data_IF_423031883919
#
_entry.id   IF_423031883919
#
_cell.length_a   1.000
_cell.length_b   1.000
_cell.length_c   1.000
_cell.angle_alpha   90.00
_cell.angle_beta   90.00
_cell.angle_gamma   90.00
#
_symmetry.space_group_name_H-M   'P 1'
#
loop_
_entity.id
_entity.type
_entity.pdbx_description
1 polymer ?
#
# COMPACT_ATOMS: atom_id res chain seq x y z
N UNK A 1 -21.99 -20.82 6.45
CA UNK A 1 -22.74 -19.69 6.02
C UNK A 1 -21.95 -18.68 5.49
N UNK A 2 -21.72 -18.65 4.09
CA UNK A 2 -21.35 -17.48 3.34
C UNK A 2 -21.15 -16.14 3.41
N UNK A 3 -20.06 -15.21 2.81
CA UNK A 3 -20.18 -14.33 1.71
C UNK A 3 -20.52 -12.93 2.12
N UNK A 4 -20.08 -12.26 1.27
CA UNK A 4 -18.88 -11.98 0.20
C UNK A 4 -18.60 -9.99 0.38
N UNK A 5 -17.38 -9.75 0.25
CA UNK A 5 -16.28 -9.73 -0.55
C UNK A 5 -16.50 -9.18 -1.89
N UNK A 6 -15.55 -7.96 -1.82
CA UNK A 6 -14.06 -7.43 -1.48
C UNK A 6 -13.81 -6.28 -1.06
N UNK A 7 -12.18 -5.86 -0.90
CA UNK A 7 -11.13 -5.98 -1.11
C UNK A 7 -10.25 -5.14 -0.58
N UNK A 8 -8.75 -5.29 -0.69
CA UNK A 8 -8.02 -4.36 0.11
C UNK A 8 -6.31 -3.58 -0.77
N UNK A 9 -5.89 -3.53 -0.33
CA UNK A 9 -4.36 -2.59 -0.64
C UNK A 9 -3.56 -3.96 -1.25
N UNK A 10 -2.82 -3.15 -2.39
CA UNK A 10 -1.58 -4.00 -2.98
C UNK A 10 -0.51 -3.26 -3.15
N UNK A 11 0.88 -3.90 -2.45
CA UNK A 11 2.37 -2.91 -2.94
C UNK A 11 3.50 -4.23 -2.53
N UNK A 12 3.58 -4.84 -2.05
CA UNK A 12 4.44 -5.65 -1.02
C UNK A 12 5.20 -6.41 -1.65
N UNK A 13 5.01 -7.31 -2.49
CA UNK A 13 6.08 -7.94 -3.14
C UNK A 13 6.59 -6.76 -4.52
N UNK A 14 5.66 -5.25 -4.96
CA UNK A 14 6.48 -4.86 -6.32
C UNK A 14 7.43 -4.00 -5.36
N UNK A 15 7.26 -3.12 -4.45
CA UNK A 15 8.73 -2.84 -3.70
C UNK A 15 9.31 -3.81 -3.29
N UNK A 16 9.53 -4.91 -3.11
CA UNK A 16 10.85 -5.94 -2.69
C UNK A 16 11.14 -6.67 -4.11
N UNK A 17 10.33 -6.06 -4.95
CA UNK A 17 10.79 -6.70 -6.33
C UNK A 17 11.30 -6.06 -7.38
N UNK A 18 11.03 -4.62 -7.64
CA UNK A 18 11.73 -3.54 -8.33
C UNK A 18 11.63 -2.12 -7.09
N UNK A 19 12.97 -2.17 -6.39
CA UNK A 19 13.24 -0.83 -5.57
C UNK A 19 13.12 0.41 -6.74
N UNK A 20 12.63 0.19 -8.06
CA UNK A 20 13.17 1.27 -8.86
C UNK A 20 11.40 1.86 -9.46
N UNK A 21 10.45 1.33 -8.40
CA UNK A 21 8.92 1.46 -8.40
C UNK A 21 8.77 2.58 -7.15
N UNK A 22 10.07 2.70 -6.18
CA UNK A 22 9.72 4.04 -5.04
C UNK A 22 9.83 5.11 -5.62
N UNK A 23 9.11 6.15 -5.83
CA UNK A 23 9.25 7.79 -6.21
C UNK A 23 10.12 8.45 -5.29
N UNK A 24 11.13 9.71 -5.54
CA UNK A 24 12.00 10.35 -5.49
C UNK A 24 11.78 11.07 -3.86
N UNK A 25 12.49 10.71 -2.54
CA UNK A 25 11.91 11.45 -1.08
C UNK A 25 12.76 12.82 -1.37
N UNK A 26 11.74 13.81 -0.83
CA UNK A 26 12.02 15.26 -0.51
C UNK A 26 12.71 15.08 0.97
N UNK A 27 14.06 15.63 1.00
CA UNK A 27 14.38 16.04 2.36
C UNK A 27 13.97 16.99 2.96
N UNK A 28 13.41 16.65 4.61
CA UNK A 28 12.85 17.83 5.27
C UNK A 28 14.13 18.79 5.80
N UNK A 29 14.99 18.90 5.57
CA UNK A 29 15.61 19.99 5.98
C UNK A 29 15.96 20.69 4.70
N UNK A 30 15.65 20.56 3.63
CA UNK A 30 15.63 20.91 2.24
C UNK A 30 15.07 22.51 2.00
N UNK A 31 14.84 22.88 1.00
CA UNK A 31 13.45 23.62 0.01
C UNK A 31 13.73 23.25 -1.48
N UNK A 32 12.20 22.69 -1.78
CA UNK A 32 12.21 21.90 -2.56
C UNK A 32 10.85 22.20 -3.31
N UNK A 33 10.92 22.23 -4.45
CA UNK A 33 9.64 22.08 -5.44
C UNK A 33 9.56 21.11 -6.50
N UNK A 34 8.63 20.21 -6.26
CA UNK A 34 8.49 19.31 -7.56
C UNK A 34 7.03 18.93 -7.94
N UNK A 35 7.11 19.31 -9.36
CA UNK A 35 5.52 18.86 -9.69
C UNK A 35 5.92 17.07 -10.59
N UNK A 36 5.00 16.03 -10.28
CA UNK A 36 4.99 14.76 -10.35
C UNK A 36 3.61 14.61 -11.56
N UNK A 37 4.14 14.13 -12.45
CA UNK A 37 3.12 13.67 -13.17
C UNK A 37 2.86 12.31 -13.12
N UNK A 38 2.04 11.45 -13.23
CA UNK A 38 1.68 10.51 -12.75
C UNK A 38 0.32 9.80 -13.62
N UNK A 39 0.79 8.62 -15.21
CA UNK A 39 -0.33 8.28 -16.07
C UNK A 39 -0.67 7.09 -15.71
N UNK A 40 -2.17 6.54 -14.91
CA UNK A 40 -2.13 4.86 -14.87
C UNK A 40 -3.34 4.53 -15.34
N UNK A 41 -2.99 3.48 -16.12
CA UNK A 41 -3.87 2.39 -17.12
C UNK A 41 -4.19 1.48 -16.10
N UNK A 42 -5.80 0.96 -15.69
CA UNK A 42 -6.55 -0.18 -15.35
C UNK A 42 -7.26 -0.76 -16.33
N UNK A 43 -6.83 -2.28 -17.06
CA UNK A 43 -8.00 -3.07 -17.53
C UNK A 43 -7.79 -3.93 -17.17
N UNK A 44 -9.08 -5.15 -16.57
CA UNK A 44 -9.24 -5.73 -16.52
C UNK A 44 -10.77 -6.33 -16.88
N UNK A 45 -10.24 -8.10 -17.23
CA UNK A 45 -12.06 -8.50 -17.69
C UNK A 45 -13.01 -8.84 -16.48
N UNK A 46 -12.98 -8.47 -15.11
CA UNK A 46 -13.52 -8.94 -13.80
C UNK A 46 -13.03 -8.10 -13.00
N UNK A 47 -13.63 -7.21 -12.04
CA UNK A 47 -12.96 -7.03 -10.06
C UNK A 47 -12.94 -8.31 -9.83
N UNK A 48 -11.66 -7.88 -9.21
CA UNK A 48 -11.43 -9.08 -7.92
C UNK A 48 -12.29 -8.28 -7.06
N UNK A 49 -13.64 -7.76 -6.83
CA UNK A 49 -14.62 -7.04 -6.22
C UNK A 49 -15.61 -7.09 -7.17
N UNK A 50 -16.74 -7.84 -6.39
CA UNK A 50 -18.15 -7.61 -6.58
C UNK A 50 -18.57 -8.42 -8.13
N UNK A 51 -20.23 -7.75 -8.52
CA UNK A 51 -20.06 -8.34 -9.56
C UNK A 51 -20.04 -7.74 -11.20
N UNK A 52 -19.44 -6.45 -11.26
CA UNK A 52 -19.15 -6.17 -12.48
C UNK A 52 -18.15 -6.91 -13.33
N UNK A 53 -18.03 -6.39 -14.40
CA UNK A 53 -16.70 -6.79 -15.62
C UNK A 53 -16.65 -5.93 -16.53
N UNK A 54 -15.60 -6.09 -17.45
CA UNK A 54 -14.71 -5.00 -18.38
C UNK A 54 -14.29 -3.58 -18.20
N UNK A 55 -13.42 -3.89 -16.82
CA UNK A 55 -13.08 -2.97 -16.24
C UNK A 55 -12.28 -1.95 -16.96
N UNK A 56 -11.95 -1.02 -17.49
CA UNK A 56 -11.25 -0.03 -17.77
C UNK A 56 -11.09 1.32 -16.99
N UNK A 57 -10.37 1.66 -16.68
CA UNK A 57 -9.70 3.22 -16.13
C UNK A 57 -8.79 3.60 -16.54
N UNK A 58 -8.38 4.95 -16.88
CA UNK A 58 -7.22 5.64 -17.49
C UNK A 58 -7.29 7.00 -17.02
N UNK A 59 -6.26 7.51 -16.02
CA UNK A 59 -6.21 8.39 -15.33
C UNK A 59 -4.66 9.33 -15.55
N UNK A 60 -4.61 10.62 -15.08
CA UNK A 60 -3.82 11.15 -15.48
C UNK A 60 -3.52 12.20 -13.84
N UNK A 61 -2.99 11.69 -13.44
CA UNK A 61 -2.20 12.43 -11.85
C UNK A 61 -1.63 13.37 -12.35
N UNK A 62 -1.77 14.59 -11.31
CA UNK A 62 -0.55 15.82 -11.58
C UNK A 62 -0.58 16.24 -9.71
N UNK A 63 0.68 16.37 -9.68
CA UNK A 63 0.73 16.09 -8.26
C UNK A 63 1.69 17.73 -8.29
N UNK A 64 1.48 18.34 -6.94
CA UNK A 64 2.65 19.78 -6.26
C UNK A 64 3.04 18.98 -5.06
N UNK A 65 3.93 19.13 -5.03
CA UNK A 65 4.64 18.75 -3.56
C UNK A 65 6.10 20.39 -3.26
N UNK A 66 5.52 20.73 -1.98
CA UNK A 66 6.17 22.00 -1.62
C UNK A 66 6.98 22.04 -0.66
N UNK A 67 8.21 21.94 -0.01
CA UNK A 67 8.96 22.19 1.11
C UNK A 67 9.76 22.92 1.10
N UNK A 68 9.58 23.63 2.72
CA UNK A 68 10.47 25.01 3.31
C UNK A 68 11.78 23.77 3.95
N UNK A 69 12.80 24.10 3.98
CA UNK A 69 14.00 24.24 4.95
C UNK A 69 13.56 24.92 6.08
N UNK A 70 14.11 24.24 7.40
CA UNK A 70 14.07 24.99 8.67
C UNK A 70 14.36 26.04 8.89
N UNK A 71 13.47 27.24 9.48
CA UNK A 71 13.72 28.99 9.69
C UNK A 71 14.34 28.45 10.55
N UNK A 72 15.42 29.35 11.30
CA UNK A 72 15.91 29.02 12.59
C UNK A 72 16.30 27.62 13.04
N UNK A 73 17.15 26.60 12.00
CA UNK A 73 17.18 24.87 12.35
C UNK A 73 16.36 24.84 13.38
N UNK A 74 14.58 25.43 13.34
CA UNK A 74 13.58 25.07 14.47
C UNK A 74 12.28 24.48 13.49
N UNK A 75 11.53 25.69 12.74
CA UNK A 75 10.13 25.59 12.21
C UNK A 75 10.15 25.63 10.77
N UNK A 76 9.23 24.98 9.81
CA UNK A 76 9.39 25.26 8.56
C UNK A 76 7.64 24.52 8.06
N UNK A 77 7.48 24.20 6.91
CA UNK A 77 6.50 23.94 6.73
C UNK A 77 6.26 23.38 5.47
N UNK A 78 5.68 22.02 5.07
CA UNK A 78 4.99 21.62 3.89
C UNK A 78 3.72 21.81 3.39
N UNK A 79 3.69 21.59 1.43
CA UNK A 79 2.31 22.02 1.20
C UNK A 79 2.47 20.88 0.20
N UNK A 80 0.66 21.10 -0.74
CA UNK A 80 0.86 20.25 -1.84
C UNK A 80 -0.60 20.13 -2.33
N UNK A 81 -0.72 20.52 -3.69
CA UNK A 81 -2.04 20.35 -4.64
C UNK A 81 -2.32 18.64 -5.36
N UNK A 82 -2.81 17.50 -4.96
CA UNK A 82 -2.68 16.72 -5.90
C UNK A 82 -4.15 16.51 -6.62
N UNK A 83 -4.03 16.21 -7.64
CA UNK A 83 -5.49 16.44 -8.48
C UNK A 83 -5.40 15.12 -9.71
N UNK A 84 -5.93 14.26 -9.77
CA UNK A 84 -6.25 13.06 -11.07
C UNK A 84 -7.76 13.64 -11.58
N UNK A 85 -7.45 13.24 -12.72
CA UNK A 85 -8.34 13.90 -14.32
C UNK A 85 -8.34 11.97 -15.14
N UNK A 86 -9.66 12.22 -15.76
CA UNK A 86 -10.48 11.25 -16.35
C UNK A 86 -9.65 11.02 -18.13
N UNK A 87 -9.01 10.48 -18.07
CA UNK A 87 -8.58 10.20 -19.49
C UNK A 87 -9.56 9.44 -20.22
N UNK A 88 -10.26 8.02 -19.56
CA UNK A 88 -11.19 7.48 -20.29
C UNK A 88 -11.78 6.23 -19.14
N UNK A 89 -12.50 6.24 -18.47
CA UNK A 89 -13.66 4.95 -18.07
C UNK A 89 -14.72 4.36 -18.49
N UNK A 90 -14.78 3.25 -18.11
CA UNK A 90 -16.34 2.71 -18.60
C UNK A 90 -17.87 2.26 -17.38
N UNK A 91 -18.34 3.00 -17.24
CA UNK A 91 -19.41 2.51 -16.05
C UNK A 91 -19.53 3.37 -14.32
N UNK A 92 -20.24 3.85 -14.18
CA UNK A 92 -20.35 4.80 -12.54
C UNK A 92 -19.78 3.80 -11.59
N UNK A 93 -19.10 2.36 -11.43
CA UNK A 93 -18.63 1.50 -10.25
C UNK A 93 -17.05 1.07 -11.00
N UNK A 94 -17.01 0.87 -12.27
CA UNK A 94 -15.99 0.23 -12.56
C UNK A 94 -14.74 0.34 -12.64
N UNK A 95 -14.35 1.67 -11.82
CA UNK A 95 -13.11 2.06 -12.28
C UNK A 95 -12.53 1.88 -10.60
N UNK A 96 -12.22 0.56 -10.05
CA UNK A 96 -11.45 0.13 -8.97
C UNK A 96 -11.26 0.93 -7.35
N UNK A 97 -12.15 2.23 -7.96
CA UNK A 97 -11.43 3.38 -6.75
C UNK A 97 -10.11 4.61 -6.82
N UNK A 98 -10.39 4.43 -8.58
CA UNK A 98 -9.22 5.61 -9.13
C UNK A 98 -10.02 6.80 -9.60
N UNK A 99 -11.36 7.05 -9.51
CA UNK A 99 -11.93 7.97 -9.48
C UNK A 99 -13.22 7.93 -9.29
N UNK A 100 -14.64 6.40 -8.93
CA UNK A 100 -15.53 6.40 -7.94
C UNK A 100 -16.42 7.03 -8.63
N UNK A 101 -16.97 7.04 -10.25
CA UNK A 101 -17.74 7.55 -10.43
C UNK A 101 -17.64 9.07 -10.65
N UNK A 102 -16.50 9.89 -10.41
CA UNK A 102 -16.29 11.34 -11.04
C UNK A 102 -15.02 11.17 -12.45
N UNK A 103 -15.53 12.66 -12.83
CA UNK A 103 -14.95 13.17 -14.04
C UNK A 103 -13.05 13.54 -13.48
N UNK A 104 -13.13 13.64 -12.12
CA UNK A 104 -11.91 13.86 -11.37
C UNK A 104 -12.30 14.07 -10.22
N UNK A 105 -11.05 13.95 -9.19
CA UNK A 105 -10.89 14.73 -8.11
C UNK A 105 -9.67 14.66 -7.43
N UNK A 106 -9.16 15.63 -5.99
CA UNK A 106 -8.16 15.87 -5.67
C UNK A 106 -8.38 16.54 -4.42
N UNK A 107 -6.96 16.89 -3.94
CA UNK A 107 -6.88 17.33 -2.15
C UNK A 107 -5.97 18.28 -2.33
N UNK A 108 -5.85 19.43 -1.34
CA UNK A 108 -4.71 20.06 -1.00
C UNK A 108 -4.20 19.23 0.52
N UNK A 109 -2.93 19.52 0.76
CA UNK A 109 -2.39 19.11 1.81
C UNK A 109 -1.61 20.51 2.51
N UNK A 110 -0.91 20.43 3.54
CA UNK A 110 -0.31 21.86 4.67
C UNK A 110 -0.29 21.28 6.16
N UNK A 111 0.97 20.98 6.13
CA UNK A 111 1.69 21.22 7.63
C UNK A 111 2.84 21.97 8.02
N UNK A 112 2.46 22.18 9.30
CA UNK A 112 3.96 22.75 10.19
C UNK A 112 4.72 21.83 9.99
N UNK A 113 6.12 21.66 10.18
CA UNK A 113 6.88 21.33 10.74
C UNK A 113 8.00 21.71 11.88
N UNK A 114 8.20 20.98 13.15
CA UNK A 114 8.90 21.83 13.89
C UNK A 114 10.56 20.29 13.75
N UNK A 115 11.20 20.89 13.67
CA UNK A 115 12.83 20.40 14.57
C UNK A 115 13.48 20.66 15.84
N UNK A 116 13.23 19.78 16.74
CA UNK A 116 13.92 20.24 18.22
C UNK A 116 15.14 19.20 18.30
N UNK A 117 16.44 19.90 17.64
CA UNK A 117 17.88 19.14 17.51
C UNK A 117 17.63 18.03 16.04
N UNK A 118 18.60 17.22 15.89
CA UNK A 118 18.62 16.62 14.54
C UNK A 118 17.40 15.69 14.96
N UNK A 119 17.46 14.94 15.89
CA UNK A 119 17.31 13.88 16.74
C UNK A 119 15.62 13.72 17.00
N UNK A 120 14.94 14.96 17.04
CA UNK A 120 13.56 15.28 16.85
C UNK A 120 12.57 15.79 15.99
N UNK A 121 11.60 15.53 15.49
CA UNK A 121 10.47 16.05 14.28
C UNK A 121 9.61 15.90 14.09
N UNK A 122 8.28 17.43 14.39
CA UNK A 122 7.04 16.91 14.51
C UNK A 122 6.39 17.76 13.48
N UNK A 123 5.81 17.15 12.88
CA UNK A 123 4.88 17.47 11.62
C UNK A 123 3.36 17.58 12.33
N UNK A 124 2.80 18.74 11.87
CA UNK A 124 1.06 18.67 12.58
C UNK A 124 0.14 19.73 11.43
N UNK A 125 -1.02 18.95 11.33
CA UNK A 125 -1.48 19.77 10.12
C UNK A 125 -1.60 18.32 9.26
N UNK A 126 -1.71 18.53 8.15
CA UNK A 126 -2.06 17.53 6.53
C UNK A 126 -0.79 17.63 6.28
N UNK A 127 -0.12 15.71 6.05
CA UNK A 127 0.96 15.18 5.73
C UNK A 127 0.99 13.88 5.23
N UNK A 128 1.86 13.67 4.37
CA UNK A 128 2.14 12.65 3.40
C UNK A 128 2.49 11.19 4.49
N UNK A 129 1.32 10.20 4.44
CA UNK A 129 1.81 8.85 5.08
C UNK A 129 2.00 7.63 4.11
N UNK A 130 2.83 7.72 2.82
CA UNK A 130 3.00 7.01 2.08
C UNK A 130 4.21 7.03 1.56
N UNK A 131 5.34 5.48 1.85
CA UNK A 131 6.73 5.49 1.85
C UNK A 131 6.87 5.04 0.29
N UNK A 132 5.39 4.75 -1.08
CA UNK A 132 5.94 4.18 -2.67
C UNK A 132 6.06 5.89 -2.98
N UNK A 133 5.49 7.14 -2.62
CA UNK A 133 5.38 8.36 -2.85
C UNK A 133 6.43 9.02 -2.69
N UNK A 134 7.32 8.69 -1.52
CA UNK A 134 8.57 9.44 -0.84
C UNK A 134 8.15 10.40 -0.18
N UNK A 135 7.01 9.68 0.82
CA UNK A 135 6.53 11.16 1.71
C UNK A 135 6.70 10.15 2.92
N UNK A 136 7.61 8.80 3.48
CA UNK A 136 8.12 8.33 4.37
C UNK A 136 8.94 7.56 4.02
N UNK A 137 10.38 7.43 5.11
CA UNK A 137 11.56 6.65 4.32
C UNK A 137 11.75 5.53 4.64
N UNK A 138 10.28 4.54 4.83
CA UNK A 138 10.37 3.50 4.91
C UNK A 138 8.91 2.76 5.81
N UNK A 139 8.73 1.86 5.38
CA UNK A 139 7.41 1.00 5.63
C UNK A 139 7.23 1.28 7.25
N UNK A 140 7.19 2.19 7.88
CA UNK A 140 6.82 1.90 9.21
C UNK A 140 5.52 1.58 9.43
N UNK A 141 5.49 0.54 10.52
CA UNK A 141 4.14 -0.13 10.95
C UNK A 141 3.10 0.64 11.34
N UNK A 142 2.21 -0.05 10.67
CA UNK A 142 0.50 0.47 10.81
C UNK A 142 1.03 2.32 10.12
N UNK A 143 1.32 3.15 10.22
CA UNK A 143 1.54 4.17 9.88
C UNK A 143 1.36 4.08 8.36
N UNK A 144 2.90 3.53 7.91
CA UNK A 144 2.94 3.67 6.47
C UNK A 144 2.07 2.89 4.94
N UNK A 145 1.97 3.89 4.53
CA UNK A 145 0.48 2.94 3.37
C UNK A 145 1.65 3.48 2.23
N UNK A 146 1.56 2.62 1.13
CA UNK A 146 1.82 2.44 -0.83
C UNK A 146 0.82 2.11 -1.22
N UNK A 147 0.47 3.48 -1.91
CA UNK A 147 -0.94 3.29 -2.54
C UNK A 147 -0.43 3.34 -4.58
N UNK A 148 -0.79 1.55 -4.50
CA UNK A 148 -0.88 1.49 -6.02
C UNK A 148 -2.35 1.90 -6.52
N UNK A 149 -2.09 3.75 -6.50
CA UNK A 149 -3.36 4.49 -7.00
C UNK A 149 -2.47 5.56 -7.46
N UNK A 150 -3.28 6.66 -7.70
CA UNK A 150 -2.79 7.60 -8.61
C UNK A 150 -2.10 9.06 -7.96
N UNK A 151 -2.89 9.22 -6.59
CA UNK A 151 -3.15 10.08 -5.46
C UNK A 151 -2.16 9.27 -4.06
N UNK A 152 -1.26 9.39 -3.34
CA UNK A 152 -0.69 8.61 -2.27
C UNK A 152 -2.18 8.96 -0.90
N UNK A 153 -1.51 7.65 0.12
CA UNK A 153 -1.84 7.70 1.13
C UNK A 153 -1.45 9.28 1.95
N UNK A 154 -2.54 10.32 2.37
CA UNK A 154 -2.35 11.09 3.05
C UNK A 154 -2.78 11.28 4.68
N UNK A 155 -2.67 11.68 5.75
CA UNK A 155 -2.91 11.71 7.14
C UNK A 155 -3.11 13.30 7.75
N UNK A 156 -4.08 13.46 8.24
CA UNK A 156 -4.30 14.77 9.41
C UNK A 156 -4.10 14.34 10.85
N UNK A 157 -3.30 15.47 11.45
CA UNK A 157 -3.43 15.25 12.84
C UNK A 157 -1.76 15.88 13.40
N UNK A 158 -1.17 14.97 13.89
CA UNK A 158 0.22 14.98 14.43
C UNK A 158 0.51 13.80 13.98
N UNK A 159 2.51 13.91 13.26
CA UNK A 159 2.84 12.99 13.41
C UNK A 159 4.27 13.22 13.99
N UNK A 160 4.78 12.87 14.55
CA UNK A 160 6.06 12.84 15.54
C UNK A 160 7.46 11.72 15.26
N UNK A 161 8.35 12.28 15.01
CA UNK A 161 9.72 11.27 15.32
C UNK A 161 10.59 11.65 16.15
N UNK A 162 11.50 10.48 16.92
CA UNK A 162 12.59 10.83 17.37
C UNK A 162 13.54 9.37 17.65
N UNK A 163 15.12 9.75 17.55
CA UNK A 163 15.95 8.70 17.41
C UNK A 163 16.92 8.60 18.57
N UNK A 164 16.31 8.05 19.72
CA UNK A 164 17.26 8.25 20.85
C UNK A 164 19.09 8.09 20.62
N UNK A 165 18.82 7.09 19.34
CA UNK A 165 20.29 6.56 19.06
C UNK A 165 20.37 6.45 17.50
N UNK A 166 21.44 6.46 16.81
CA UNK A 166 21.48 6.12 15.36
C UNK A 166 21.16 4.72 14.64
N UNK A 167 21.06 3.71 15.88
CA UNK A 167 19.89 2.72 15.46
C UNK A 167 18.59 2.37 15.85
N UNK A 168 17.71 3.48 16.77
CA UNK A 168 16.64 3.20 16.99
C UNK A 168 16.38 4.72 17.18
N UNK A 169 14.64 4.42 16.24
CA UNK A 169 13.70 5.54 15.82
C UNK A 169 12.43 5.26 16.78
N UNK A 170 12.08 5.64 17.18
CA UNK A 170 10.08 6.01 17.79
C UNK A 170 9.40 7.00 16.49
N UNK A 171 8.20 6.25 16.02
CA UNK A 171 7.53 6.81 15.03
C UNK A 171 6.02 7.23 16.04
N UNK A 172 5.31 8.10 16.39
CA UNK A 172 3.84 8.49 16.99
C UNK A 172 3.14 9.27 16.14
N UNK A 173 2.21 8.87 15.87
CA UNK A 173 1.28 9.89 15.01
C UNK A 173 -0.33 9.17 16.11
N UNK A 174 -0.83 10.69 15.86
CA UNK A 174 -2.60 11.04 16.15
C UNK A 174 -3.12 11.61 15.08
N UNK A 175 -3.94 10.62 14.35
CA UNK A 175 -4.72 10.82 13.32
C UNK A 175 -6.22 11.30 13.44
N UNK A 176 -7.14 12.39 12.83
CA UNK A 176 -8.06 12.91 12.97
C UNK A 176 -8.51 12.42 11.74
N UNK A 177 -8.32 12.31 10.72
CA UNK A 177 -8.59 13.05 8.94
C UNK A 177 -7.43 11.60 7.95
N UNK A 178 -7.89 10.87 6.85
CA UNK A 178 -6.99 10.66 6.20
C UNK A 178 -7.25 10.34 5.27
N UNK A 179 -6.89 10.24 3.89
CA UNK A 179 -7.09 9.60 2.29
C UNK A 179 -6.42 8.63 2.22
N UNK A 180 -7.35 7.20 2.20
CA UNK A 180 -6.75 6.29 1.76
C UNK A 180 -7.00 5.85 0.17
N UNK A 181 -6.77 5.26 -0.87
CA UNK A 181 -6.85 4.48 -1.90
C UNK A 181 -8.13 4.23 -2.24
N UNK A 182 -9.05 3.95 -1.60
CA UNK A 182 -11.05 3.69 -1.26
C UNK A 182 -11.50 5.14 -1.67
N UNK A 183 -10.79 6.07 -0.91
CA UNK A 183 -11.70 7.29 -0.60
C UNK A 183 -11.65 8.09 -1.39
N UNK A 184 -11.68 7.94 -2.98
CA UNK A 184 -11.83 8.83 -4.06
C UNK A 184 -13.07 9.33 -4.14
N UNK A 185 -14.27 9.00 -3.97
CA UNK A 185 -15.57 9.80 -3.87
C UNK A 185 -15.71 10.26 -2.25
N UNK A 186 -15.48 10.34 -1.97
CA UNK A 186 -15.30 10.94 0.17
C UNK A 186 -14.11 12.35 -0.10
N UNK A 187 -13.38 12.17 -0.61
CA UNK A 187 -11.90 12.86 -0.04
C UNK A 187 -11.39 12.50 1.02
N UNK A 188 -10.73 13.50 1.57
CA UNK A 188 -10.17 13.24 2.85
C UNK A 188 -11.29 13.02 4.04
N UNK A 189 -11.30 12.21 4.71
CA UNK A 189 -12.75 11.32 5.57
C UNK A 189 -12.03 11.34 7.01
N UNK A 190 -13.12 11.53 7.90
CA UNK A 190 -12.33 11.52 9.07
C UNK A 190 -12.18 9.82 9.19
N UNK A 191 -11.25 10.17 10.63
CA UNK A 191 -11.39 8.49 11.15
C UNK A 191 -11.96 7.81 11.74
N UNK A 192 -13.10 6.96 12.05
CA UNK A 192 -14.46 6.65 13.06
C UNK A 192 -14.83 5.41 12.73
N UNK A 193 -15.40 5.44 13.11
CA UNK A 193 -16.76 4.04 13.08
C UNK A 193 -17.41 4.35 12.04
N UNK A 194 -17.20 3.23 11.03
CA UNK A 194 -17.46 2.82 9.56
C UNK A 194 -19.03 2.17 10.05
N UNK A 195 -19.94 3.08 9.35
CA UNK A 195 -21.14 2.25 9.40
C UNK A 195 -21.68 1.58 7.70
N UNK A 196 -21.62 0.32 7.77
CA UNK A 196 -22.35 -0.32 6.71
C UNK A 196 -23.46 -0.43 6.25
N UNK A 197 -24.30 0.65 6.63
CA UNK A 197 -25.96 0.65 6.17
C UNK A 197 -25.61 1.99 5.35
N UNK A 198 -24.68 3.00 5.79
CA UNK A 198 -24.83 4.36 4.79
C UNK A 198 -23.41 4.31 3.97
N UNK A 199 -22.59 3.76 4.29
CA UNK A 199 -21.33 3.37 3.59
C UNK A 199 -20.20 4.61 3.94
N UNK A 200 -20.55 5.71 5.38
CA UNK A 200 -19.69 6.40 5.87
C UNK A 200 -18.83 6.16 7.19
N UNK A 201 -18.36 6.93 7.59
CA UNK A 201 -17.66 6.96 8.89
C UNK A 201 -18.65 8.06 10.09
N UNK A 202 -19.50 7.30 10.45
CA UNK A 202 -20.71 8.35 11.32
C UNK A 202 -20.14 8.83 12.54
N UNK A 203 -19.62 8.23 12.99
CA UNK A 203 -18.56 8.98 14.22
C UNK A 203 -16.95 9.10 14.31
N UNK A 204 -16.58 10.15 14.26
CA UNK A 204 -15.28 10.49 14.43
C UNK A 204 -14.96 9.59 16.05
N UNK A 205 -13.77 9.20 15.83
CA UNK A 205 -12.55 8.70 16.75
C UNK A 205 -11.12 8.78 15.85
N UNK A 206 -10.50 9.48 17.22
CA UNK A 206 -9.01 10.03 16.50
C UNK A 206 -8.09 8.52 17.03
N UNK A 207 -6.93 8.03 15.56
CA UNK A 207 -6.66 6.94 15.98
C UNK A 207 -5.11 7.22 16.22
N UNK A 208 -4.51 6.57 17.45
CA UNK A 208 -3.28 7.13 17.87
C UNK A 208 -2.32 5.95 17.43
N UNK A 209 -1.55 6.00 16.87
CA UNK A 209 -0.18 4.87 16.98
C UNK A 209 0.96 4.86 17.25
N UNK A 210 1.80 4.07 18.09
CA UNK A 210 2.87 4.23 18.22
C UNK A 210 4.07 3.14 17.86
N UNK A 211 5.14 3.20 17.20
CA UNK A 211 5.66 2.46 16.50
C UNK A 211 7.31 2.53 17.07
N UNK A 212 7.97 1.45 17.28
CA UNK A 212 9.61 1.82 17.44
C UNK A 212 10.41 0.70 16.37
N UNK A 213 11.61 1.04 15.61
CA UNK A 213 12.23 0.31 15.25
C UNK A 213 13.81 0.19 15.11
N UNK A 214 14.02 -0.69 15.11
CA UNK A 214 16.05 -0.53 15.21
C UNK A 214 16.41 -1.37 14.13
N UNK A 215 17.50 -1.13 13.70
CA UNK A 215 18.20 -0.65 12.34
C UNK A 215 19.34 -0.33 12.10
N UNK A 216 20.12 -1.53 11.51
CA UNK A 216 21.22 -1.15 10.96
C UNK A 216 21.43 -1.58 9.32
N UNK A 217 22.74 -1.47 8.79
CA UNK A 217 23.06 -1.44 7.06
C UNK A 217 21.96 -2.62 6.36
N UNK A 218 21.71 -3.36 7.40
CA UNK A 218 21.47 -5.04 6.66
C UNK A 218 20.20 -5.22 7.76
N UNK A 219 19.90 -4.59 8.56
CA UNK A 219 18.60 -5.09 9.19
C UNK A 219 17.57 -4.19 9.53
N UNK A 220 16.54 -4.51 9.57
CA UNK A 220 15.44 -3.50 10.45
C UNK A 220 14.36 -4.49 11.32
N UNK A 221 14.12 -3.86 12.53
CA UNK A 221 13.21 -4.94 13.14
C UNK A 221 11.96 -3.34 14.11
N UNK A 222 10.76 -4.04 13.13
CA UNK A 222 10.22 -2.59 13.54
C UNK A 222 8.71 -3.45 14.15
N UNK A 223 8.35 -2.98 15.55
CA UNK A 223 7.03 -3.11 16.11
C UNK A 223 6.22 -1.96 16.14
N UNK A 224 4.90 -1.97 15.69
CA UNK A 224 4.04 -1.11 16.08
C UNK A 224 2.59 -1.56 16.77
N UNK A 225 2.07 -0.49 17.44
CA UNK A 225 0.55 -0.50 17.58
C UNK A 225 -0.35 0.69 17.41
N UNK A 226 -1.62 0.44 17.11
CA UNK A 226 -2.57 1.61 16.67
C UNK A 226 -3.70 1.07 17.77
N UNK A 227 -4.36 1.77 18.37
CA UNK A 227 -5.47 2.15 18.73
C UNK A 227 -6.20 3.27 18.47
N UNK A 228 -7.67 2.61 18.28
CA UNK A 228 -8.86 3.76 18.24
C UNK A 228 -9.91 3.39 18.63
N UNK A 229 -10.63 3.83 19.82
CA UNK A 229 -11.63 4.00 20.20
C UNK A 229 -13.28 3.30 19.88
N UNK A 230 -14.08 2.42 20.25
CA UNK A 230 -15.19 2.28 19.29
C UNK A 230 -14.79 1.37 18.01
N UNK A 231 -13.79 1.35 17.54
CA UNK A 231 -13.46 0.54 16.14
C UNK A 231 -12.09 -0.38 16.15
N UNK A 232 -10.96 -0.54 17.09
CA UNK A 232 -9.86 -1.56 16.85
C UNK A 232 -8.93 -0.79 17.70
N UNK A 233 -8.23 -2.26 18.24
CA UNK A 233 -6.85 -2.16 18.25
C UNK A 233 -5.90 -2.73 17.78
N UNK A 234 -4.62 -2.49 16.85
CA UNK A 234 -3.86 -3.31 15.96
C UNK A 234 -2.33 -3.34 16.65
N UNK A 235 -1.56 -4.70 16.28
CA UNK A 235 -0.47 -4.45 16.53
C UNK A 235 0.51 -5.09 15.09
N UNK A 236 1.48 -4.64 14.49
CA UNK A 236 2.21 -4.87 13.61
C UNK A 236 3.96 -4.95 14.08
N UNK A 237 4.25 -6.47 13.65
CA UNK A 237 6.00 -6.09 13.51
C UNK A 237 6.75 -6.64 12.17
N UNK A 238 7.62 -6.19 11.68
CA UNK A 238 8.44 -5.93 9.76
C UNK A 238 9.48 -6.42 10.78
N UNK A 239 10.07 -7.93 10.27
CA UNK A 239 11.38 -8.42 10.18
C UNK A 239 12.02 -8.38 9.30
N UNK A 240 13.23 -7.65 8.75
CA UNK A 240 13.87 -7.61 7.60
C UNK A 240 15.90 -7.81 8.21
N UNK A 241 15.85 -8.85 7.52
CA UNK A 241 17.17 -9.12 7.62
C UNK A 241 18.13 -9.51 5.69
N UNK A 242 19.78 -8.90 6.07
CA UNK A 242 20.12 -9.26 4.68
C UNK A 242 21.48 -10.18 4.77
N UNK A 243 21.53 -10.72 4.52
CA UNK A 243 22.88 -11.85 4.61
C UNK A 243 23.58 -11.41 3.56
N UNK A 244 25.26 -11.11 3.30
CA UNK A 244 25.78 -10.64 2.24
C UNK A 244 26.14 -12.20 2.21
N UNK A 245 26.50 -12.80 0.88
CA UNK A 245 27.05 -14.20 1.11
C UNK A 245 28.54 -14.13 -0.19
N UNK A 246 28.48 -13.13 -1.36
CA UNK A 246 29.81 -13.10 -1.98
C UNK A 246 29.32 -11.16 -2.83
N UNK A 247 30.35 -11.13 -3.29
CA UNK A 247 30.42 -9.90 -4.50
C UNK A 247 29.29 -9.92 -5.47
N UNK A 248 28.33 -8.86 -5.13
CA UNK A 248 27.44 -9.33 -6.07
C UNK A 248 25.97 -10.06 -5.71
N UNK A 249 26.09 -10.83 -4.71
CA UNK A 249 25.27 -12.00 -3.94
C UNK A 249 24.72 -11.86 -2.69
N UNK A 250 23.41 -12.26 -2.21
CA UNK A 250 22.59 -11.68 -1.26
C UNK A 250 21.75 -12.26 -1.04
N UNK A 251 21.54 -13.14 0.55
CA UNK A 251 19.63 -12.99 0.79
C UNK A 251 18.95 -12.17 1.76
N UNK A 252 18.26 -12.16 1.32
CA UNK A 252 17.18 -10.96 2.05
C UNK A 252 15.96 -12.18 2.36
N UNK A 253 15.98 -11.83 4.08
CA UNK A 253 14.87 -12.48 4.85
C UNK A 253 13.57 -11.18 5.19
N UNK A 254 12.50 -11.34 4.97
CA UNK A 254 11.49 -10.55 5.15
C UNK A 254 9.92 -10.99 6.01
N UNK A 255 10.01 -10.56 7.30
CA UNK A 255 8.91 -11.31 7.47
C UNK A 255 7.39 -10.09 7.88
N UNK A 256 6.80 -10.46 8.50
CA UNK A 256 5.48 -9.41 8.84
C UNK A 256 4.34 -10.23 9.87
N UNK A 257 4.13 -9.62 11.22
CA UNK A 257 3.20 -10.49 12.03
C UNK A 257 1.93 -9.69 11.83
N UNK A 258 0.59 -9.47 11.97
CA UNK A 258 0.13 -8.81 12.84
C UNK A 258 -1.14 -9.51 13.19
N UNK A 259 -1.81 -8.51 14.77
CA UNK A 259 -3.05 -8.77 14.62
C UNK A 259 -3.48 -7.46 15.07
N UNK A 260 -5.21 -7.89 15.11
CA UNK A 260 -6.48 -7.27 15.13
C UNK A 260 -6.89 -7.44 16.01
N UNK A 261 -8.18 -6.39 16.94
CA UNK A 261 -9.36 -6.35 17.62
C UNK A 261 -10.33 -6.01 17.41
N UNK A 262 -11.22 -6.08 17.01
CA UNK A 262 -12.19 -4.68 16.77
C UNK A 262 -12.61 -4.26 18.51
N UNK A 263 -13.24 -3.27 18.74
CA UNK A 263 -13.53 -2.73 19.87
C UNK A 263 -15.07 -1.98 20.05
N UNK A 264 -15.66 -2.02 20.83
CA UNK A 264 -17.39 -0.81 21.23
C UNK A 264 -18.38 -1.25 19.92
N UNK A 265 -17.96 -0.51 19.20
CA UNK A 265 -19.33 -0.32 18.40
C UNK A 265 -18.68 -0.88 16.85
N UNK A 266 -18.07 -1.34 16.65
CA UNK A 266 -17.28 -2.27 15.27
C UNK A 266 -17.28 -3.66 15.90
N UNK A 267 -16.95 -3.28 17.03
CA UNK A 267 -16.82 -5.28 17.78
C UNK A 267 -18.24 -5.87 17.71
N UNK A 268 -19.87 -4.53 18.19
CA UNK A 268 -21.12 -5.11 17.44
C UNK A 268 -21.52 -5.47 16.46
N UNK A 269 -20.94 -4.69 15.69
CA UNK A 269 -21.84 -4.27 14.59
C UNK A 269 -20.77 -5.40 12.79
N UNK A 270 -19.83 -6.00 13.32
CA UNK A 270 -19.17 -7.17 12.34
C UNK A 270 -18.21 -7.95 13.48
N UNK A 271 -18.57 -9.27 12.50
CA UNK A 271 -18.12 -10.92 12.71
C UNK A 271 -17.08 -11.41 11.71
N UNK A 272 -15.88 -11.95 11.73
CA UNK A 272 -15.43 -11.94 12.81
C UNK A 272 -14.77 -10.60 13.32
N UNK A 273 -14.90 -10.85 14.95
CA UNK A 273 -14.16 -9.72 15.82
C UNK A 273 -12.60 -9.54 16.08
N UNK A 274 -11.70 -10.51 15.96
CA UNK A 274 -10.22 -10.52 15.53
C UNK A 274 -9.45 -11.02 14.59
N UNK A 275 -8.59 -11.04 14.30
CA UNK A 275 -7.76 -12.07 13.07
C UNK A 275 -6.37 -11.96 13.32
N UNK A 276 -5.71 -13.05 13.26
CA UNK A 276 -4.10 -13.08 12.69
C UNK A 276 -3.76 -12.95 11.48
N UNK A 277 -2.50 -12.37 10.79
CA UNK A 277 -2.01 -12.52 9.42
C UNK A 277 -0.68 -12.54 10.13
N UNK A 278 -0.05 -13.58 9.15
CA UNK A 278 1.26 -13.73 9.32
C UNK A 278 2.22 -14.09 7.92
N UNK A 279 3.15 -13.29 7.45
CA UNK A 279 3.40 -13.38 5.84
C UNK A 279 4.99 -13.02 5.89
N UNK A 280 5.38 -14.08 4.93
CA UNK A 280 7.28 -13.48 4.65
C UNK A 280 7.76 -13.65 3.40
N UNK A 281 8.58 -13.59 3.26
CA UNK A 281 9.48 -13.43 1.69
C UNK A 281 11.01 -14.12 1.71
N UNK A 282 11.64 -14.51 1.04
CA UNK A 282 13.40 -15.20 0.85
C UNK A 282 13.45 -15.08 -0.33
N UNK A 283 13.89 -13.61 -0.71
CA UNK A 283 14.96 -13.55 -1.86
C UNK A 283 16.37 -13.09 -1.70
N UNK A 284 16.61 -14.21 -2.97
CA UNK A 284 18.40 -15.32 -3.13
C UNK A 284 18.58 -13.85 -4.65
N UNK A 285 19.15 -12.99 -3.74
CA UNK A 285 19.69 -11.46 -5.53
C UNK A 285 21.40 -12.41 -5.93
N UNK A 286 21.61 -11.28 -7.35
CA UNK A 286 22.55 -12.01 -8.09
C UNK A 286 22.58 -10.90 -9.39
N UNK A 287 23.81 -10.42 -9.60
CA UNK A 287 24.16 -10.00 -10.44
C UNK A 287 23.40 -9.89 -11.71
N UNK A 288 22.65 -10.67 -12.31
CA UNK A 288 21.68 -10.82 -13.26
C UNK A 288 20.08 -10.40 -12.43
N UNK A 289 20.07 -10.34 -11.45
CA UNK A 289 18.33 -10.39 -10.82
C UNK A 289 18.49 -11.17 -9.47
N UNK A 290 16.75 -11.45 -9.34
CA UNK A 290 16.74 -12.16 -8.15
C UNK A 290 15.59 -13.65 -8.65
N UNK A 291 15.87 -14.31 -7.47
CA UNK A 291 14.82 -15.52 -7.29
C UNK A 291 13.98 -15.31 -6.13
N UNK A 292 13.17 -15.19 -5.73
CA UNK A 292 12.11 -14.92 -4.51
C UNK A 292 11.43 -16.24 -4.20
N UNK A 293 10.55 -16.66 -2.93
CA UNK A 293 9.40 -17.15 -2.32
C UNK A 293 9.19 -16.50 -1.19
N UNK A 294 7.95 -16.51 -1.43
CA UNK A 294 6.75 -15.80 0.00
C UNK A 294 5.59 -16.68 -0.01
N UNK A 295 5.17 -16.51 1.41
CA UNK A 295 4.19 -16.99 1.72
C UNK A 295 3.31 -16.27 3.01
N UNK A 296 1.95 -16.35 2.81
CA UNK A 296 1.55 -15.54 3.71
C UNK A 296 -0.27 -16.55 4.05
N UNK A 297 -1.08 -16.27 5.58
CA UNK A 297 -1.67 -17.03 6.03
C UNK A 297 -2.70 -15.79 6.78
N UNK A 298 -3.82 -15.50 6.97
CA UNK A 298 -4.88 -14.77 7.50
C UNK A 298 -5.63 -16.13 8.15
N UNK A 299 -5.88 -15.51 9.40
CA UNK A 299 -6.92 -16.35 10.05
C UNK A 299 -8.41 -16.13 9.59
N UNK A 300 -8.37 -15.09 9.86
CA UNK A 300 -10.07 -13.83 9.69
C UNK A 300 -10.31 -12.92 8.51
N UNK A 301 -11.40 -12.82 7.97
CA UNK A 301 -11.53 -12.17 6.90
C UNK A 301 -12.49 -10.86 7.62
N UNK A 302 -11.62 -9.54 7.71
CA UNK A 302 -12.05 -8.81 7.98
C UNK A 302 -12.85 -7.90 7.38
N UNK A 303 -13.25 -6.77 7.77
CA UNK A 303 -14.40 -5.36 7.01
C UNK A 303 -13.06 -4.82 6.82
N UNK A 304 -12.75 -4.69 5.62
CA UNK A 304 -11.44 -3.63 4.89
C UNK A 304 -11.74 -2.45 5.84
N UNK A 305 -12.90 -1.77 5.46
CA UNK A 305 -13.00 -0.26 5.90
C UNK A 305 -13.26 -0.08 7.71
N UNK A 306 -12.62 -1.29 8.18
CA UNK A 306 -12.39 -1.16 9.87
C UNK A 306 -11.03 -1.37 9.91
N UNK A 307 -10.33 -2.80 9.38
CA UNK A 307 -9.10 -3.19 9.28
C UNK A 307 -8.63 -3.66 8.07
N UNK A 308 -7.91 -3.16 7.62
CA UNK A 308 -7.33 -3.68 6.25
C UNK A 308 -6.24 -4.94 6.92
N UNK A 309 -6.68 -5.87 5.87
CA UNK A 309 -5.82 -7.48 6.21
C UNK A 309 -5.00 -8.11 4.63
N UNK A 310 -5.17 -6.93 3.66
CA UNK A 310 -4.57 -7.32 2.25
C UNK A 310 -2.91 -6.63 2.59
N UNK A 311 -2.52 -7.16 3.38
CA UNK A 311 -1.18 -6.65 3.49
C UNK A 311 0.15 -7.36 3.95
N UNK A 312 0.03 -8.98 2.89
CA UNK A 312 0.94 -9.69 3.20
C UNK A 312 1.95 -9.48 1.83
N UNK A 313 3.12 -10.32 1.85
CA UNK A 313 4.40 -10.54 0.61
C UNK A 313 3.54 -11.28 -0.24
N UNK A 314 3.18 -12.24 -0.44
CA UNK A 314 2.69 -13.43 -1.85
C UNK A 314 1.95 -11.79 -2.58
N UNK A 315 1.49 -12.01 -3.58
CA UNK A 315 0.49 -10.44 -4.75
C UNK A 315 0.11 -11.18 -5.77
N UNK A 316 -0.85 -10.69 -6.51
CA UNK A 316 -2.18 -10.64 -7.65
C UNK A 316 -2.75 -9.67 -8.02
N UNK A 317 -2.71 -9.08 -8.89
CA UNK A 317 -3.55 -7.99 -9.57
C UNK A 317 -5.29 -8.62 -9.19
N UNK A 318 -5.59 -9.88 -9.26
CA UNK A 318 -6.77 -10.33 -8.95
C UNK A 318 -7.41 -11.55 -8.38
N UNK A 319 -6.04 -12.33 -7.73
CA UNK A 319 -6.43 -13.25 -6.93
C UNK A 319 -7.14 -13.21 -5.36
N UNK A 320 -7.69 -13.58 -4.84
CA UNK A 320 -7.75 -13.00 -3.56
C UNK A 320 -6.62 -13.74 -2.90
N UNK A 321 -6.24 -12.60 -1.93
CA UNK A 321 -5.28 -13.41 -0.51
C UNK A 321 -5.44 -12.92 1.08
N UNK A 322 -6.56 -12.45 1.08
CA UNK A 322 -7.21 -11.57 2.41
C UNK A 322 -8.52 -11.97 2.67
N UNK A 323 -8.72 -13.20 2.35
CA UNK A 323 -10.09 -14.48 2.37
C UNK A 323 -10.09 -15.03 3.88
N UNK A 324 -11.25 -15.57 4.48
CA UNK A 324 -10.97 -16.34 5.66
C UNK A 324 -10.03 -17.62 5.25
N UNK A 325 -9.20 -17.82 6.60
CA UNK A 325 -8.24 -19.05 7.11
C UNK A 325 -7.30 -19.20 5.21
N UNK A 326 -7.22 -17.62 4.88
CA UNK A 326 -6.29 -17.74 3.69
C UNK A 326 -4.65 -18.08 3.53
N UNK A 327 -4.31 -19.05 2.77
CA UNK A 327 -3.09 -19.27 2.54
C UNK A 327 -2.93 -18.74 1.12
N UNK A 328 -1.91 -18.39 1.27
CA UNK A 328 -1.64 -17.31 -0.04
C UNK A 328 0.49 -17.80 -0.51
N UNK A 329 0.80 -18.67 -1.17
CA UNK A 329 1.80 -18.91 -2.03
C UNK A 329 2.20 -18.44 -3.12
N UNK A 330 3.77 -17.52 -3.40
CA UNK A 330 4.04 -17.17 -4.55
C UNK A 330 5.67 -17.73 -4.60
N UNK A 331 6.11 -17.82 -5.84
CA UNK A 331 7.44 -17.75 -5.94
C UNK A 331 7.47 -16.97 -7.79
N UNK A 332 9.00 -16.64 -7.76
CA UNK A 332 9.22 -15.95 -8.95
C UNK A 332 10.82 -15.43 -9.42
N UNK A 333 10.96 -14.94 -10.18
CA UNK A 333 12.41 -14.19 -10.85
C UNK A 333 11.87 -12.96 -11.51
N UNK A 334 12.95 -12.03 -10.80
CA UNK A 334 13.51 -11.09 -11.22
C UNK A 334 14.57 -10.96 -12.31
N UNK A 335 14.51 -10.60 -13.50
CA UNK A 335 15.55 -10.94 -14.43
C UNK A 335 15.79 -9.02 -15.20
N UNK A 336 16.99 -8.82 -14.77
CA UNK A 336 17.60 -7.70 -15.00
C UNK A 336 18.40 -7.69 -16.84
N UNK A 337 17.41 -7.56 -17.81
CA UNK A 337 18.18 -7.39 -19.37
C UNK A 337 19.08 -6.10 -19.17
N UNK A 338 18.84 -5.06 -18.48
CA UNK A 338 19.83 -4.09 -18.60
C UNK A 338 19.48 -3.45 -17.20
N UNK A 339 20.34 -2.60 -16.55
CA UNK A 339 20.52 -1.81 -15.48
C UNK A 339 19.20 -0.96 -15.10
N UNK A 340 18.75 -0.48 -16.71
CA UNK A 340 17.27 -0.06 -16.52
C UNK A 340 16.34 -0.22 -16.59
N UNK A 341 16.13 -2.32 -17.35
CA UNK A 341 14.95 -2.89 -17.35
C UNK A 341 15.30 -3.92 -16.76
N UNK A 342 13.66 -4.36 -16.03
CA UNK A 342 13.44 -5.44 -15.31
C UNK A 342 12.49 -6.07 -15.64
N UNK A 343 12.39 -7.26 -15.76
CA UNK A 343 11.31 -8.43 -15.82
C UNK A 343 10.94 -9.02 -14.99
N UNK A 344 9.73 -9.28 -14.31
CA UNK A 344 8.93 -10.25 -13.25
C UNK A 344 8.66 -11.20 -13.88
N UNK A 345 8.51 -12.68 -13.58
CA UNK A 345 7.21 -13.85 -13.06
C UNK A 345 7.48 -14.52 -12.28
N UNK A 346 6.29 -14.22 -11.90
CA UNK A 346 6.22 -15.21 -10.74
C UNK A 346 4.66 -15.69 -10.65
N UNK A 347 4.79 -16.87 -10.89
CA UNK A 347 3.45 -17.57 -10.49
C UNK A 347 3.18 -17.83 -9.04
N UNK A 348 1.31 -17.72 -8.84
CA UNK A 348 0.94 -17.48 -7.15
C UNK A 348 -0.32 -18.38 -7.07
N UNK A 349 -0.28 -18.90 -5.92
CA UNK A 349 -1.45 -19.98 -5.84
C UNK A 349 -2.10 -19.53 -4.43
N UNK A 350 -2.72 -19.66 -4.17
CA UNK A 350 -4.10 -19.36 -2.73
C UNK A 350 -4.71 -19.62 -2.22
N UNK A 351 -5.49 -20.17 -1.28
CA UNK A 351 -6.54 -21.29 -0.46
C UNK A 351 -7.03 -20.78 0.50
N UNK A 352 -8.39 -20.46 0.29
CA UNK A 352 -8.65 -20.22 1.81
C UNK A 352 -10.73 -20.20 1.98
N UNK A 353 -11.26 -19.50 1.94
CA UNK A 353 -12.66 -19.36 1.99
C UNK A 353 -12.90 -18.32 2.30
N UNK A 354 -14.79 -17.79 1.10
CA UNK A 354 -15.42 -17.11 0.75
C UNK A 354 -15.32 -15.93 2.15
N UNK A 355 -15.84 -16.22 2.93
CA UNK A 355 -16.22 -15.71 4.52
C UNK A 355 -15.49 -16.88 5.62
N UNK A 356 -15.81 -16.18 7.17
CA UNK A 356 -15.35 -17.17 8.19
C UNK A 356 -16.83 -17.79 8.49
N UNK A 357 -17.07 -18.44 7.48
CA UNK A 357 -18.07 -19.47 7.65
C UNK A 357 -18.64 -20.48 6.71
N UNK A 358 -17.52 -20.43 5.52
CA UNK A 358 -16.40 -21.82 4.84
C UNK A 358 -17.24 -22.92 4.11
N UNK A 359 -18.57 -22.35 4.13
CA UNK A 359 -19.34 -22.84 2.68
C UNK A 359 -18.58 -22.71 1.35
N UNK A 360 -18.03 -22.01 0.87
CA UNK A 360 -17.08 -21.78 -0.60
C UNK A 360 -15.96 -21.48 -0.20
N UNK A 361 -14.98 -22.73 -0.31
CA UNK A 361 -13.52 -22.69 -0.61
C UNK A 361 -13.26 -21.80 -1.87
N UNK A 362 -12.09 -21.48 -1.97
CA UNK A 362 -11.31 -20.83 -2.80
C UNK A 362 -10.05 -21.40 -3.39
N UNK A 363 -9.47 -21.60 -4.48
CA UNK A 363 -8.96 -22.24 -5.04
C UNK A 363 -7.90 -21.67 -6.10
N UNK A 364 -7.19 -20.95 -5.73
CA UNK A 364 -6.65 -19.91 -6.92
C UNK A 364 -5.60 -20.13 -7.38
N UNK A 365 -5.25 -19.71 -8.84
CA UNK A 365 -4.07 -20.52 -8.84
C UNK A 365 -3.61 -19.05 -10.29
N UNK A 366 -2.44 -18.32 -10.10
CA UNK A 366 -2.44 -17.18 -11.47
C UNK A 366 -0.86 -17.22 -11.91
N UNK A 367 -0.52 -16.44 -12.62
CA UNK A 367 0.88 -15.84 -13.31
C UNK A 367 0.61 -14.47 -13.26
N UNK A 368 1.45 -14.00 -12.80
CA UNK A 368 1.61 -12.40 -12.63
C UNK A 368 3.38 -12.03 -13.64
N UNK A 369 3.04 -11.46 -14.47
CA UNK A 369 4.15 -10.85 -15.23
C UNK A 369 4.45 -9.87 -15.17
N UNK A 370 5.67 -8.81 -15.14
CA UNK A 370 5.91 -7.87 -14.91
C UNK A 370 6.83 -6.77 -15.43
N UNK A 371 6.89 -5.76 -16.36
CA UNK A 371 7.76 -5.26 -16.59
C UNK A 371 8.00 -3.89 -16.00
N UNK A 372 9.69 -3.46 -15.42
CA UNK A 372 10.08 -2.13 -15.13
C UNK A 372 11.18 -1.05 -15.92
N UNK A 373 10.86 -0.41 -16.32
CA UNK A 373 12.01 0.90 -17.02
C UNK A 373 11.93 1.87 -16.54
N UNK A 374 13.42 2.19 -15.66
CA UNK A 374 13.48 3.47 -15.28
C UNK A 374 14.17 3.90 -16.34
N UNK A 375 14.16 5.34 -16.89
CA UNK A 375 14.99 6.15 -17.62
C UNK A 375 16.29 6.83 -16.88
N UNK A 376 17.58 6.04 -17.53
CA UNK A 376 18.82 6.69 -16.83
C UNK A 376 19.23 8.00 -17.42
N UNK A 377 19.50 8.27 -18.50
CA UNK A 377 19.97 9.47 -18.85
C UNK A 377 18.92 10.53 -19.85
N UNK A 378 19.60 11.75 -20.47
CA UNK A 378 18.96 12.38 -21.10
C UNK A 378 17.83 13.24 -20.43
N UNK A 379 17.01 13.91 -21.24
CA UNK A 379 15.71 14.98 -20.75
C UNK A 379 14.45 14.83 -19.90
N UNK A 380 14.62 12.81 -19.72
CA UNK A 380 13.41 12.25 -19.18
C UNK A 380 14.35 11.42 -18.29
N UNK A 381 15.54 11.41 -17.61
CA UNK A 381 15.82 10.62 -16.73
C UNK A 381 15.03 10.64 -15.45
N UNK A 382 15.17 9.89 -14.94
CA UNK A 382 14.35 9.83 -13.36
C UNK A 382 12.64 9.30 -13.82
N UNK A 383 12.00 9.03 -15.33
CA UNK A 383 10.82 8.41 -15.14
C UNK A 383 11.00 7.12 -15.12
N UNK A 384 10.11 6.44 -14.42
CA UNK A 384 9.85 5.23 -13.92
C UNK A 384 8.41 4.53 -15.09
N UNK A 385 8.81 3.80 -15.86
CA UNK A 385 7.27 2.81 -16.50
C UNK A 385 7.10 1.52 -16.38
N UNK A 386 5.69 1.34 -15.31
CA UNK A 386 6.08 0.24 -14.81
C UNK A 386 4.52 -0.73 -15.57
N UNK A 387 4.49 -1.64 -15.91
CA UNK A 387 3.59 -2.61 -16.72
C UNK A 387 3.76 -3.77 -16.18
N UNK A 388 2.17 -4.34 -15.62
CA UNK A 388 2.01 -5.80 -14.60
C UNK A 388 0.54 -6.27 -15.65
N UNK A 389 0.48 -7.75 -15.77
CA UNK A 389 -0.37 -8.27 -16.42
C UNK A 389 -0.64 -9.42 -15.69
N UNK A 390 -1.32 -9.59 -15.03
CA UNK A 390 -1.65 -10.89 -14.46
C UNK A 390 -2.90 -11.73 -14.99
N UNK A 391 -2.49 -12.89 -15.18
CA UNK A 391 -3.65 -14.22 -15.22
C UNK A 391 -3.71 -15.32 -14.56
N UNK A 392 -5.07 -15.00 -13.71
CA UNK A 392 -5.83 -15.97 -13.00
C UNK A 392 -7.00 -16.86 -12.90
N UNK A 393 -6.56 -17.85 -12.28
CA UNK A 393 -8.20 -18.43 -12.37
C UNK A 393 -8.35 -18.76 -10.98
N UNK A 394 -9.79 -18.51 -10.12
CA UNK A 394 -10.09 -19.27 -8.85
C UNK A 394 -11.25 -20.38 -9.09
N UNK A 395 -11.36 -21.28 -8.56
CA UNK A 395 -12.64 -22.24 -8.29
C UNK A 395 -13.01 -21.74 -6.84
N UNK A 396 -14.09 -21.58 -6.73
CA UNK A 396 -15.34 -21.43 -6.12
C UNK A 396 -16.72 -21.58 -5.79
N UNK A 397 -16.96 -23.36 -6.16
CA UNK A 397 -17.98 -24.14 -6.29
C UNK A 397 -18.97 -23.17 -5.24
N UNK A 398 -20.03 -23.06 -5.60
CA UNK A 398 -21.39 -22.64 -4.94
C UNK A 398 -21.64 -20.81 -4.59
N UNK A 399 -20.18 -20.18 -4.94
CA UNK A 399 -20.48 -18.68 -5.26
C UNK A 399 -21.20 -17.84 -6.05
N UNK A 400 -22.02 -16.88 -5.73
CA UNK A 400 -22.69 -16.03 -6.40
C UNK A 400 -21.90 -15.27 -6.82
N UNK A 401 -20.48 -15.10 -7.12
CA UNK A 401 -19.89 -14.81 -8.18
C UNK A 401 -19.74 -15.39 -9.44
N UNK A 402 -19.92 -17.10 -9.34
CA UNK A 402 -19.60 -17.98 -10.36
C UNK A 402 -18.88 -19.00 -9.46
N UNK A 403 -18.98 -20.45 -10.34
CA UNK A 403 -18.12 -21.41 -9.38
C UNK A 403 -16.78 -21.09 -9.95
N UNK A 404 -16.45 -20.61 -10.95
CA UNK A 404 -15.12 -20.32 -11.50
C UNK A 404 -15.06 -19.07 -12.14
N UNK A 405 -13.43 -18.04 -11.59
CA UNK A 405 -13.72 -16.84 -12.23
C UNK A 405 -12.19 -17.04 -12.73
N UNK A 406 -12.42 -16.17 -14.23
CA UNK A 406 -11.03 -16.16 -14.62
C UNK A 406 -10.84 -15.17 -14.60
N UNK A 407 -9.16 -14.31 -14.49
CA UNK A 407 -9.12 -13.20 -14.43
C UNK A 407 -7.40 -12.56 -16.01
N UNK A 408 -7.91 -12.01 -16.29
CA UNK A 408 -6.88 -11.03 -16.88
C UNK A 408 -6.77 -9.72 -16.79
N UNK A 409 -6.12 -9.33 -16.02
CA UNK A 409 -6.02 -8.07 -15.53
C UNK A 409 -4.57 -7.22 -15.95
N UNK A 410 -3.98 -6.02 -16.36
CA UNK A 410 -3.51 -4.98 -16.66
C UNK A 410 -2.98 -4.42 -16.17
N UNK A 411 -2.34 -3.51 -15.19
CA UNK A 411 -1.56 -2.17 -14.44
C UNK A 411 -0.59 -1.93 -15.58
N UNK A 412 -0.97 -0.29 -15.88
CA UNK A 412 0.33 0.21 -16.47
C UNK A 412 0.58 1.24 -15.68
N UNK A 413 1.65 2.00 -15.38
CA UNK A 413 1.78 3.33 -14.42
C UNK A 413 3.20 3.84 -15.24
N UNK A 414 2.99 5.23 -15.46
CA UNK A 414 4.20 5.92 -16.05
C UNK A 414 4.25 6.92 -15.10
N UNK A 415 5.04 7.54 -14.67
CA UNK A 415 5.75 8.54 -13.73
C UNK A 415 6.82 9.24 -13.95
N UNK A 416 6.91 10.54 -13.95
CA UNK A 416 7.70 11.53 -13.82
C UNK A 416 7.78 12.64 -13.12
N UNK A 417 9.01 12.88 -12.26
CA UNK A 417 9.26 13.84 -11.07
C UNK A 417 10.16 14.97 -11.73
N UNK A 418 9.25 16.26 -12.10
CA UNK A 418 9.81 17.41 -12.01
C UNK A 418 10.49 18.20 -10.93
N UNK A 419 11.78 17.52 -10.59
CA UNK A 419 12.57 18.69 -9.61
C UNK A 419 12.73 20.41 -10.07
N UNK A 420 11.90 21.15 -9.78
CA UNK A 420 11.86 22.77 -10.27
C UNK A 420 13.08 23.14 -9.25
N UNK A 421 12.83 22.95 -8.19
CA UNK A 421 14.03 23.41 -7.07
C UNK A 421 14.92 22.43 -6.37
#
# INVERSE_FOLDING_TARGET
>A
MNKITRLTAIAIAVASVCTSVLAEQISDDEAALRFRLKNELRRADKPSAGTGGNIYAWVQGGLVDFNSGYYSQFIGVEGGAYYVYKLGARDNMSTRWYLDGHESFGYALGALKIKAGDNFRLKIGRFGTDYSYGSLPWRIPLIGSSSQRTLPTVSEGALGYFAPTENLELWAMWRTRVFQWTDSATGIRDEGVYNSKTGKYDKHRTRSFLTASWHDDRSRYSLGGSVQRDVSHQLQSIIEQTIPLSSGYALKGELLGFYAGLDGVSRSSSQPNETVLVSGQLTWSAPWGSLFASGGYLRHSMNGAVVDTDIGYPFSLSLDRNREGMQSWQMGANYRLTPQLTLTLAPVVTRGYESSQRDVQIEGMGLLGAVNYRVAEGPLSGMNIFLAADKGREKRDGSSLGDRLNYWDVKMSIQYDFMLR
#
